data_IF_434208693869
#
_entry.id   IF_434208693869
#
_cell.length_a   1.000
_cell.length_b   1.000
_cell.length_c   1.000
_cell.angle_alpha   90.00
_cell.angle_beta   90.00
_cell.angle_gamma   90.00
#
_symmetry.space_group_name_H-M   'P 1'
#
loop_
_entity.id
_entity.type
_entity.pdbx_description
1 polymer ?
#
# COMPACT_ATOMS: atom_id res chain seq x y z
N UNK A 1 11.89 -14.24 -16.25
CA UNK A 1 12.33 -15.34 -17.77
C UNK A 1 11.22 -16.25 -18.00
N UNK A 2 10.32 -15.81 -19.00
CA UNK A 2 9.09 -16.84 -19.29
C UNK A 2 9.95 -18.46 -19.88
N UNK A 3 9.02 -19.47 -19.55
CA UNK A 3 8.80 -20.29 -19.54
C UNK A 3 8.94 -20.86 -21.11
N UNK A 4 8.07 -20.21 -21.66
CA UNK A 4 7.87 -20.67 -23.55
C UNK A 4 9.08 -20.04 -24.02
N UNK A 5 9.77 -19.02 -24.04
CA UNK A 5 11.65 -18.62 -24.58
C UNK A 5 12.60 -18.81 -23.45
N UNK A 6 12.28 -18.96 -22.72
CA UNK A 6 13.69 -19.14 -21.78
C UNK A 6 13.29 -20.46 -20.50
N UNK A 7 12.77 -21.72 -21.15
CA UNK A 7 12.53 -22.52 -20.45
C UNK A 7 13.61 -23.14 -19.25
N UNK A 8 15.28 -23.14 -19.42
CA UNK A 8 16.25 -23.55 -18.91
C UNK A 8 16.29 -22.63 -17.43
N UNK A 9 15.69 -21.62 -17.74
CA UNK A 9 15.97 -20.30 -16.74
C UNK A 9 14.49 -20.59 -15.71
N UNK A 10 12.94 -20.69 -16.43
CA UNK A 10 12.04 -21.00 -15.83
C UNK A 10 11.86 -21.21 -14.08
N UNK A 11 12.40 -22.40 -14.19
CA UNK A 11 12.71 -22.84 -12.32
C UNK A 11 13.74 -22.57 -11.83
N UNK A 12 14.42 -21.41 -11.87
CA UNK A 12 15.43 -20.62 -11.34
C UNK A 12 14.82 -19.89 -10.12
N UNK A 13 15.48 -20.07 -8.95
CA UNK A 13 14.81 -19.21 -7.40
C UNK A 13 14.44 -17.72 -7.35
N UNK A 14 15.68 -17.54 -8.14
CA UNK A 14 15.87 -15.46 -8.65
C UNK A 14 14.63 -15.40 -9.43
N UNK A 15 14.27 -16.23 -10.37
CA UNK A 15 13.42 -16.03 -11.37
C UNK A 15 11.71 -16.35 -10.83
N UNK A 16 11.46 -16.96 -9.59
CA UNK A 16 10.24 -17.25 -9.13
C UNK A 16 9.96 -16.43 -7.93
N UNK A 17 9.11 -15.59 -8.46
CA UNK A 17 8.21 -14.86 -7.50
C UNK A 17 7.35 -15.41 -6.93
N UNK A 18 6.92 -15.20 -5.90
CA UNK A 18 5.28 -15.36 -4.88
C UNK A 18 5.04 -14.13 -5.29
N UNK A 19 3.75 -14.43 -6.18
CA UNK A 19 2.91 -13.18 -6.30
C UNK A 19 1.23 -14.12 -6.10
N UNK A 20 0.46 -13.04 -5.55
CA UNK A 20 -0.97 -13.57 -5.42
C UNK A 20 -1.90 -13.91 -7.20
N UNK A 21 -2.67 -14.29 -7.23
CA UNK A 21 -3.19 -14.18 -8.87
C UNK A 21 -3.49 -13.27 -9.19
N UNK A 22 -3.96 -12.31 -8.93
CA UNK A 22 -4.10 -10.55 -9.19
C UNK A 22 -2.96 -10.12 -9.93
N UNK A 23 -1.84 -9.88 -9.36
CA UNK A 23 -0.78 -9.46 -9.16
C UNK A 23 -0.15 -10.65 -10.53
N UNK A 24 -0.07 -12.01 -10.69
CA UNK A 24 0.63 -12.29 -11.53
C UNK A 24 -0.18 -12.55 -12.90
N UNK A 25 -1.61 -12.31 -12.80
CA UNK A 25 -2.49 -12.02 -14.25
C UNK A 25 -1.76 -10.37 -14.82
N UNK A 26 -1.82 -9.61 -13.63
CA UNK A 26 -1.23 -8.38 -13.92
C UNK A 26 0.42 -8.13 -15.09
N UNK A 27 1.21 -8.88 -14.55
CA UNK A 27 2.94 -9.31 -14.55
C UNK A 27 2.90 -9.74 -15.96
N UNK A 28 2.50 -10.51 -16.52
CA UNK A 28 2.49 -10.77 -17.97
C UNK A 28 3.61 -11.67 -18.11
N UNK A 29 3.71 -11.71 -19.50
CA UNK A 29 5.20 -12.28 -19.79
C UNK A 29 5.69 -10.92 -20.28
N UNK A 30 7.45 -10.85 -19.74
CA UNK A 30 8.14 -9.93 -19.41
C UNK A 30 9.85 -10.50 -19.32
N UNK A 31 10.51 -9.76 -19.86
CA UNK A 31 11.88 -10.04 -20.53
C UNK A 31 12.74 -8.73 -20.01
N UNK A 32 13.51 -8.57 -19.06
CA UNK A 32 14.45 -7.01 -19.13
C UNK A 32 15.56 -6.73 -20.16
N UNK A 33 15.47 -5.88 -20.08
CA UNK A 33 16.20 -4.68 -21.24
C UNK A 33 17.63 -3.61 -20.63
N UNK A 34 18.10 -3.20 -21.78
CA UNK A 34 19.74 -2.44 -21.00
C UNK A 34 18.57 -0.94 -20.14
N UNK A 35 17.46 -0.64 -20.79
CA UNK A 35 17.02 0.49 -20.11
C UNK A 35 16.52 -0.15 -19.06
N UNK A 36 15.00 -0.70 -18.78
CA UNK A 36 14.74 -1.70 -17.88
C UNK A 36 15.47 -3.31 -17.47
N UNK A 37 15.76 -3.33 -16.84
CA UNK A 37 16.21 -4.58 -16.44
C UNK A 37 15.79 -5.68 -15.63
N UNK A 38 15.18 -4.57 -15.18
CA UNK A 38 14.16 -5.61 -14.23
C UNK A 38 12.99 -4.80 -13.82
N UNK A 39 11.41 -5.70 -13.65
CA UNK A 39 10.63 -4.78 -13.43
C UNK A 39 9.11 -5.04 -11.95
N UNK A 40 10.39 -6.37 -11.20
CA UNK A 40 9.68 -6.36 -9.89
C UNK A 40 10.53 -6.80 -9.06
N UNK A 41 9.93 -6.52 -7.78
CA UNK A 41 10.65 -6.59 -6.58
C UNK A 41 10.72 -7.68 -6.29
N UNK A 42 11.65 -8.45 -5.63
CA UNK A 42 11.58 -9.90 -5.78
C UNK A 42 11.71 -10.14 -4.21
N UNK A 43 10.61 -10.88 -3.20
CA UNK A 43 10.48 -10.57 -1.46
C UNK A 43 11.54 -11.40 -0.62
N UNK A 44 12.42 -12.28 -1.46
CA UNK A 44 13.31 -12.70 -1.01
C UNK A 44 15.14 -12.78 -1.22
N UNK A 45 15.06 -11.76 -2.28
CA UNK A 45 16.20 -11.36 -2.68
C UNK A 45 16.94 -9.80 -2.67
N UNK A 46 15.35 -9.28 -2.38
CA UNK A 46 15.61 -8.00 -2.63
C UNK A 46 15.58 -7.60 -0.71
N UNK A 47 16.77 -7.09 -0.39
CA UNK A 47 16.55 -6.86 1.39
C UNK A 47 15.84 -5.52 1.19
N UNK A 48 15.67 -4.86 0.80
CA UNK A 48 15.13 -3.11 1.21
C UNK A 48 13.51 -3.90 0.85
N UNK A 49 13.15 -5.07 0.62
CA UNK A 49 11.99 -5.94 0.31
C UNK A 49 11.23 -5.56 1.82
N UNK A 50 12.10 -6.00 2.98
CA UNK A 50 11.56 -5.33 4.45
C UNK A 50 11.58 -4.40 4.61
N UNK A 51 12.07 -3.16 4.08
CA UNK A 51 11.91 -1.63 4.82
C UNK A 51 10.24 -0.97 3.83
N UNK A 52 9.76 0.02 4.70
CA UNK A 52 8.23 0.44 4.01
C UNK A 52 8.88 0.90 2.31
N UNK A 53 7.89 0.16 1.81
CA UNK A 53 8.41 0.73 0.54
C UNK A 53 6.97 1.55 -0.49
N UNK A 54 6.10 1.13 0.52
CA UNK A 54 4.82 2.04 -0.23
C UNK A 54 4.26 3.26 1.18
N UNK A 55 3.24 4.21 0.14
CA UNK A 55 3.32 5.30 0.93
C UNK A 55 1.65 5.76 0.47
N UNK A 56 0.75 6.59 1.37
CA UNK A 56 -0.30 6.64 1.08
C UNK A 56 -0.67 8.40 1.51
N UNK A 57 -1.05 9.20 0.44
CA UNK A 57 -1.54 10.84 0.95
C UNK A 57 -2.74 10.62 0.81
N UNK A 58 -3.66 11.04 1.96
CA UNK A 58 -4.55 11.51 1.85
C UNK A 58 -5.01 13.50 1.88
N UNK A 59 -5.50 13.24 0.87
CA UNK A 59 -6.07 15.20 1.29
C UNK A 59 -7.67 15.21 1.47
N UNK A 60 -7.52 16.66 1.59
CA UNK A 60 -9.13 17.07 1.86
C UNK A 60 -9.69 17.26 0.35
N UNK A 61 -11.11 17.35 0.39
CA UNK A 61 -11.77 17.43 1.63
C UNK A 61 -12.16 16.27 2.02
N UNK A 62 -12.02 16.36 3.44
CA UNK A 62 -12.33 14.94 4.58
C UNK A 62 -13.50 14.00 4.22
N UNK A 63 -14.21 15.06 3.92
CA UNK A 63 -15.61 14.69 3.67
C UNK A 63 -15.69 13.79 2.13
N UNK A 64 -14.75 13.76 1.65
CA UNK A 64 -14.66 13.28 0.55
C UNK A 64 -12.95 12.95 0.03
N UNK A 65 -12.26 12.37 0.43
CA UNK A 65 -10.57 12.48 0.33
C UNK A 65 -10.35 12.01 -1.21
N UNK A 66 -9.39 12.31 -1.71
CA UNK A 66 -8.14 11.49 -2.38
C UNK A 66 -7.20 10.86 -1.60
N UNK A 67 -6.95 9.85 -2.66
CA UNK A 67 -5.61 9.02 -2.20
C UNK A 67 -5.33 8.98 -3.63
N UNK A 68 -3.66 9.56 -3.18
CA UNK A 68 -2.73 9.79 -3.49
C UNK A 68 -1.57 8.55 -3.46
N UNK A 69 -1.56 7.04 -4.11
CA UNK A 69 -1.00 5.58 -3.42
C UNK A 69 0.48 5.61 -4.62
N UNK A 70 1.36 5.57 -3.78
CA UNK A 70 2.94 5.95 -4.31
C UNK A 70 3.94 4.99 -3.30
N UNK A 71 5.04 5.05 -3.78
CA UNK A 71 5.93 4.75 -3.21
C UNK A 71 6.71 5.76 -1.96
N UNK A 72 7.37 5.63 -0.95
CA UNK A 72 7.43 5.46 0.22
C UNK A 72 8.91 6.39 0.09
N UNK A 73 9.12 8.15 0.80
CA UNK A 73 10.23 8.76 0.55
C UNK A 73 11.42 7.69 1.25
N UNK A 74 12.90 7.58 1.10
CA UNK A 74 13.86 7.71 1.51
C UNK A 74 14.60 6.30 1.30
N UNK A 75 13.82 5.88 -0.10
CA UNK A 75 14.82 4.50 -0.89
C UNK A 75 15.78 5.29 -1.90
N UNK A 76 16.86 3.99 -1.75
CA UNK A 76 17.84 4.83 -2.84
C UNK A 76 17.27 4.93 -4.25
N UNK A 77 17.79 5.32 -5.00
CA UNK A 77 17.27 6.36 -6.28
C UNK A 77 16.96 4.72 -7.27
N UNK A 78 17.53 3.41 -7.23
CA UNK A 78 17.47 2.64 -7.50
C UNK A 78 16.21 1.59 -7.83
N UNK A 79 16.12 1.77 -6.19
CA UNK A 79 15.00 1.01 -5.35
C UNK A 79 13.79 1.74 -5.85
N UNK A 80 13.70 2.91 -5.58
CA UNK A 80 13.02 3.69 -5.98
C UNK A 80 11.93 3.24 -7.38
N UNK A 81 13.13 3.41 -8.48
CA UNK A 81 12.90 2.96 -9.78
C UNK A 81 12.02 1.90 -9.61
N UNK A 82 12.88 0.90 -9.05
CA UNK A 82 12.35 -0.68 -9.40
C UNK A 82 10.89 -0.56 -8.62
N UNK A 83 10.41 -0.34 -8.02
CA UNK A 83 9.40 0.32 -6.41
C UNK A 83 8.46 0.37 -8.06
N UNK A 84 8.83 2.37 -8.58
CA UNK A 84 7.75 2.58 -8.92
C UNK A 84 7.35 1.71 -10.37
N UNK A 85 8.04 0.98 -10.74
CA UNK A 85 8.17 0.08 -11.83
C UNK A 85 7.38 -1.02 -11.28
N UNK A 86 7.66 -1.71 -10.45
CA UNK A 86 6.64 -2.73 -9.49
C UNK A 86 5.18 -2.23 -9.26
N UNK A 87 4.84 -0.96 -8.74
CA UNK A 87 3.46 -0.46 -8.66
C UNK A 87 2.50 -0.36 -9.90
N UNK A 88 3.45 0.14 -10.87
CA UNK A 88 2.83 0.42 -12.31
C UNK A 88 2.87 -0.61 -12.92
N UNK A 89 3.44 -2.00 -13.09
CA UNK A 89 3.23 -3.25 -14.23
C UNK A 89 2.54 -4.01 -13.15
N UNK A 90 2.12 -3.78 -11.68
CA UNK A 90 1.14 -4.45 -11.04
C UNK A 90 -0.29 -4.17 -11.00
N UNK A 91 -0.76 -2.54 -11.60
CA UNK A 91 -1.34 -1.56 -11.17
C UNK A 91 -1.81 -1.72 -9.72
N UNK A 92 -1.38 -0.91 -8.93
CA UNK A 92 -1.54 -1.51 -7.51
C UNK A 92 -2.21 -0.22 -7.16
N UNK A 93 -2.12 0.87 -8.00
CA UNK A 93 -2.81 1.99 -7.42
C UNK A 93 -4.24 2.17 -7.76
N UNK A 94 -4.85 1.34 -8.85
CA UNK A 94 -6.31 0.79 -9.68
C UNK A 94 -6.66 0.42 -8.28
N UNK A 95 -6.14 -0.51 -7.87
CA UNK A 95 -6.82 -2.09 -7.57
C UNK A 95 -7.27 -1.41 -5.81
N UNK A 96 -6.08 -0.53 -5.15
CA UNK A 96 -6.23 -0.65 -4.23
C UNK A 96 -6.45 1.15 -3.47
N UNK A 97 -7.40 1.38 -4.56
CA UNK A 97 -8.16 2.61 -4.92
C UNK A 97 -9.75 2.15 -4.43
N UNK A 98 -10.16 1.12 -4.05
CA UNK A 98 -11.13 0.43 -3.83
C UNK A 98 -11.40 0.25 -2.21
N UNK A 99 -9.66 -0.35 -2.15
CA UNK A 99 -9.74 -0.74 -0.52
C UNK A 99 -9.62 0.97 0.15
N UNK A 100 -8.65 1.46 0.08
CA UNK A 100 -8.94 2.66 0.65
C UNK A 100 -10.22 3.80 0.71
N UNK A 101 -10.98 3.42 -0.44
CA UNK A 101 -12.27 4.34 -0.70
C UNK A 101 -13.04 3.42 0.68
N UNK A 102 -13.63 1.81 0.90
CA UNK A 102 -13.82 1.13 1.44
C UNK A 102 -13.67 1.74 2.87
N UNK A 103 -12.45 1.21 3.12
CA UNK A 103 -11.69 1.30 4.91
C UNK A 103 -11.87 2.86 5.37
N UNK A 104 -11.79 3.90 4.74
CA UNK A 104 -12.20 5.45 4.78
C UNK A 104 -14.01 5.42 5.38
N UNK A 105 -14.72 4.92 4.27
CA UNK A 105 -15.86 4.72 5.38
C UNK A 105 -16.16 4.17 6.44
N UNK A 106 -14.88 2.81 6.48
CA UNK A 106 -15.10 2.22 7.53
C UNK A 106 -14.97 2.94 9.04
N UNK A 107 -13.54 3.75 8.81
CA UNK A 107 -12.69 4.62 9.69
C UNK A 107 -13.76 5.92 10.42
N UNK A 108 -14.35 6.15 9.23
CA UNK A 108 -15.71 7.29 9.49
C UNK A 108 -17.12 6.59 10.92
N UNK A 109 -16.90 5.20 10.23
CA UNK A 109 -17.74 4.31 11.48
C UNK A 109 -17.68 4.24 12.57
N UNK A 110 -16.06 4.10 12.34
CA UNK A 110 -15.39 3.10 13.80
C UNK A 110 -14.92 4.41 14.84
N UNK A 111 -14.37 5.72 14.17
CA UNK A 111 -14.51 7.03 14.87
C UNK A 111 -15.77 7.81 15.28
N UNK A 112 -16.77 7.43 14.67
CA UNK A 112 -17.71 7.68 15.39
C UNK A 112 -18.57 6.91 16.70
N UNK A 113 -17.96 5.47 16.63
CA UNK A 113 -18.29 4.80 17.42
C UNK A 113 -17.42 4.61 19.01
N UNK A 114 -16.11 5.51 18.54
CA UNK A 114 -15.10 5.18 19.21
C UNK A 114 -15.24 6.66 19.89
N UNK A 115 -16.29 8.04 19.61
CA UNK A 115 -16.72 9.13 20.08
C UNK A 115 -17.43 8.68 20.88
N UNK A 116 -18.26 8.22 20.25
CA UNK A 116 -19.62 7.42 21.60
C UNK A 116 -19.59 7.23 22.51
N UNK A 117 -17.90 6.36 22.53
CA UNK A 117 -17.83 5.06 23.71
C UNK A 117 -16.90 5.74 24.25
N UNK A 118 -16.55 7.46 24.13
CA UNK A 118 -15.58 7.59 24.85
C UNK A 118 -13.86 7.05 25.15
N UNK A 119 -13.89 6.67 23.80
CA UNK A 119 -12.47 6.02 23.51
C UNK A 119 -11.19 7.40 23.12
N UNK A 120 -10.22 6.54 23.01
CA UNK A 120 -9.36 7.36 22.67
C UNK A 120 -8.93 7.08 21.07
N UNK A 121 -9.47 8.00 20.22
CA UNK A 121 -9.05 7.74 18.75
C UNK A 121 -7.91 7.59 18.64
N UNK A 122 -7.18 8.32 18.67
CA UNK A 122 -5.74 8.15 18.15
C UNK A 122 -4.72 7.34 18.59
N UNK A 123 -5.25 6.56 19.63
CA UNK A 123 -4.46 5.77 20.39
C UNK A 123 -5.19 4.12 19.87
N UNK A 124 -6.59 4.39 19.77
CA UNK A 124 -7.33 3.07 19.32
C UNK A 124 -6.75 2.80 17.82
N UNK A 125 -6.64 3.54 16.62
CA UNK A 125 -5.90 4.01 15.40
C UNK A 125 -4.52 3.40 15.58
N UNK A 126 -3.52 3.92 15.90
CA UNK A 126 -2.50 3.52 16.75
C UNK A 126 -1.97 1.91 16.91
N UNK A 127 -2.77 1.70 17.75
CA UNK A 127 -3.33 0.09 17.62
C UNK A 127 -3.51 -1.00 16.25
N UNK A 128 -4.53 -0.09 15.48
CA UNK A 128 -4.86 -1.12 14.30
C UNK A 128 -3.59 -0.93 13.71
N UNK A 129 -2.56 0.32 12.99
CA UNK A 129 -1.75 0.33 12.41
C UNK A 129 -0.64 -0.45 12.72
N UNK A 130 -0.12 -0.75 14.36
CA UNK A 130 0.56 -1.84 14.65
C UNK A 130 -0.26 -3.10 14.41
N UNK A 131 -1.02 -3.41 14.66
CA UNK A 131 -1.52 -4.85 14.58
C UNK A 131 -1.66 -4.77 12.79
N UNK A 132 -1.45 -4.16 11.48
CA UNK A 132 -1.66 -4.25 10.48
C UNK A 132 0.22 -4.46 10.41
N UNK A 133 0.85 -3.82 10.43
CA UNK A 133 2.45 -3.89 10.63
C UNK A 133 2.66 -5.00 10.74
N UNK A 134 2.16 -5.73 11.95
CA UNK A 134 2.78 -7.24 11.79
C UNK A 134 2.61 -8.40 11.06
N UNK A 135 1.50 -7.93 10.07
CA UNK A 135 1.72 -8.76 9.12
C UNK A 135 2.71 -8.02 7.62
N UNK A 136 2.32 -6.74 7.70
CA UNK A 136 3.18 -6.23 6.75
C UNK A 136 3.55 -4.69 7.00
N UNK A 137 4.57 -4.02 7.16
CA UNK A 137 5.11 -2.95 7.12
C UNK A 137 4.30 -2.40 5.43
N UNK A 138 4.50 -2.97 4.91
CA UNK A 138 3.77 -2.59 3.03
C UNK A 138 1.96 -3.64 2.82
N UNK A 139 1.97 -4.08 3.71
CA UNK A 139 0.19 -4.00 3.67
C UNK A 139 -0.65 -2.55 3.79
N UNK A 140 -1.60 -2.93 2.43
CA UNK A 140 -2.64 -1.68 1.94
C UNK A 140 -3.17 -1.18 3.21
N UNK A 141 -3.17 -2.03 4.77
CA UNK A 141 -4.11 -1.53 5.65
C UNK A 141 -2.99 -0.52 6.70
N UNK A 142 -1.75 -1.24 6.79
CA UNK A 142 -0.94 -0.32 7.64
C UNK A 142 -0.55 0.83 6.83
N UNK A 143 -0.16 0.97 6.09
CA UNK A 143 0.21 2.04 4.70
C UNK A 143 -1.25 3.22 4.93
N UNK A 144 -2.46 2.76 5.27
CA UNK A 144 -3.83 3.39 5.05
C UNK A 144 -3.64 3.94 6.67
N UNK A 145 -3.45 3.34 7.54
CA UNK A 145 -3.61 3.94 9.05
C UNK A 145 -3.01 4.52 9.87
N UNK A 146 -1.23 4.37 8.98
CA UNK A 146 -0.08 5.35 9.03
C UNK A 146 -0.84 6.71 8.73
N UNK A 147 -0.99 6.82 7.46
CA UNK A 147 -1.28 7.79 6.34
C UNK A 147 -2.13 8.69 7.18
N UNK A 148 -3.04 7.96 8.19
CA UNK A 148 -4.15 8.77 8.99
C UNK A 148 -3.24 9.51 9.81
N UNK A 149 -2.50 8.54 10.65
CA UNK A 149 -1.85 9.07 11.93
C UNK A 149 -0.77 9.98 11.60
N UNK A 150 -0.22 9.87 10.53
CA UNK A 150 0.92 11.33 10.47
C UNK A 150 0.01 12.50 9.89
N UNK A 151 -0.91 12.23 9.79
CA UNK A 151 -1.78 13.47 9.10
C UNK A 151 -2.46 14.34 9.91
N UNK A 152 -2.00 15.26 10.47
CA UNK A 152 -2.70 15.93 11.77
C UNK A 152 -3.96 16.45 11.35
N UNK A 153 -4.07 16.79 10.11
CA UNK A 153 -5.53 17.97 9.29
C UNK A 153 -6.76 16.66 9.45
N UNK A 154 -6.19 15.51 9.05
CA UNK A 154 -7.07 14.26 9.19
C UNK A 154 -7.80 13.74 10.81
N UNK A 155 -6.55 13.91 11.42
CA UNK A 155 -6.46 13.57 12.96
C UNK A 155 -7.58 14.47 13.52
N UNK A 156 -7.36 15.65 13.84
CA UNK A 156 -7.75 16.64 13.81
C UNK A 156 -9.31 16.48 12.92
N UNK A 157 -9.67 16.47 11.90
CA UNK A 157 -11.36 16.75 11.16
C UNK A 157 -11.86 15.02 11.76
N UNK A 158 -10.92 13.90 12.21
CA UNK A 158 -11.71 12.68 13.01
C UNK A 158 -12.31 12.51 14.03
N UNK A 159 -11.67 13.99 15.29
CA UNK A 159 -11.51 13.73 16.44
C UNK A 159 -12.46 14.91 16.25
N UNK A 160 -12.63 16.23 16.08
CA UNK A 160 -13.49 17.12 16.09
C UNK A 160 -14.25 17.75 15.34
N UNK A 161 -14.41 17.17 14.48
CA UNK A 161 -15.10 17.96 13.03
C UNK A 161 -17.14 16.79 13.32
N UNK A 162 -17.74 17.70 12.81
CA UNK A 162 -18.75 17.03 12.41
C UNK A 162 -18.65 15.97 11.20
N UNK A 163 -18.49 14.86 11.44
CA UNK A 163 -18.44 13.41 10.49
C UNK A 163 -19.77 13.15 10.10
N UNK A 164 -19.50 12.92 8.38
CA UNK A 164 -21.28 12.89 8.04
C UNK A 164 -21.80 11.54 8.33
N UNK A 165 -23.39 11.49 7.70
CA UNK A 165 -24.45 10.50 8.90
C UNK A 165 -23.75 9.34 7.91
N UNK A 166 -23.74 8.15 8.88
CA UNK A 166 -22.91 6.98 8.60
C UNK A 166 -24.30 6.55 7.37
N UNK A 167 -23.95 6.40 6.02
CA UNK A 167 -25.06 5.67 5.08
C UNK A 167 -24.41 4.21 4.95
#
# INVERSE_FOLDING_TARGET
MPKDTYPHFCVTPVNLFPMCDACQRAKGTKVGGVGVPRYFIHPYYDVFAGEQILSLVISPPFEAPTFDFGVAPGLAPMETDLAQTHLRELCLAERYAVFFRNQYRRLLRLVNRMRTSNQNVGESLANFSFDAANQSVNSWEHVFYESVLINPDLMDYLCNAQLPPLL
#
